data_IF_274541888280
#
_entry.id   IF_274541888280
#
_cell.length_a   1.000
_cell.length_b   1.000
_cell.length_c   1.000
_cell.angle_alpha   90.00
_cell.angle_beta   90.00
_cell.angle_gamma   90.00
#
_symmetry.space_group_name_H-M   'P 1'
#
loop_
_entity.id
_entity.type
_entity.pdbx_description
1 polymer ?
#
# COMPACT_ATOMS: atom_id res chain seq x y z
N UNK A 1 0.06 -11.62 15.21
CA UNK A 1 0.13 -9.89 15.46
C UNK A 1 -0.41 -9.04 14.10
N UNK A 2 -0.26 -9.34 12.98
CA UNK A 2 -0.59 -8.49 11.86
C UNK A 2 0.23 -7.31 11.96
N UNK A 3 1.44 -7.21 11.78
CA UNK A 3 2.25 -6.21 11.61
C UNK A 3 3.00 -6.57 10.40
N UNK A 4 3.77 -7.56 10.12
CA UNK A 4 4.46 -7.59 9.18
C UNK A 4 3.97 -7.96 8.11
N UNK A 5 2.68 -8.26 7.41
CA UNK A 5 2.00 -8.03 6.31
C UNK A 5 2.40 -9.56 5.84
N UNK A 6 2.70 -10.36 6.43
CA UNK A 6 3.67 -12.00 5.52
C UNK A 6 2.44 -12.60 5.43
N UNK A 7 1.03 -13.13 6.16
CA UNK A 7 0.23 -14.29 6.02
C UNK A 7 -0.89 -13.67 5.44
N UNK A 8 -0.47 -13.82 3.56
CA UNK A 8 -1.16 -13.09 2.88
C UNK A 8 -2.08 -14.77 2.48
N UNK A 9 -3.24 -14.41 2.03
CA UNK A 9 -4.15 -15.63 2.05
C UNK A 9 -5.70 -15.02 1.56
N UNK A 10 -5.80 -15.39 0.75
CA UNK A 10 -7.48 -15.08 0.47
C UNK A 10 -8.33 -16.41 0.99
N UNK A 11 -9.39 -15.95 1.75
CA UNK A 11 -10.05 -17.00 2.75
C UNK A 11 -11.23 -16.80 2.45
N UNK A 12 -12.08 -17.86 2.00
CA UNK A 12 -13.54 -18.24 1.30
C UNK A 12 -14.11 -16.81 0.06
N UNK A 13 -12.63 -16.46 -0.63
CA UNK A 13 -13.00 -15.44 -1.76
C UNK A 13 -13.15 -13.53 -1.16
N UNK A 14 -12.77 -13.44 0.34
CA UNK A 14 -12.21 -12.27 0.62
C UNK A 14 -10.55 -12.05 1.30
N UNK A 15 -9.82 -11.26 0.50
CA UNK A 15 -8.67 -10.93 1.01
C UNK A 15 -8.34 -11.13 2.86
N UNK A 16 -7.18 -11.61 3.17
CA UNK A 16 -7.28 -12.13 4.85
C UNK A 16 -9.03 -12.66 5.95
N UNK A 17 -9.63 -12.89 4.90
CA UNK A 17 -10.71 -13.56 5.66
C UNK A 17 -12.42 -12.49 5.79
N UNK A 18 -13.12 -13.00 6.32
CA UNK A 18 -14.30 -12.37 6.73
C UNK A 18 -14.33 -11.26 7.75
N UNK A 19 -13.53 -10.99 7.89
CA UNK A 19 -13.22 -10.26 9.54
C UNK A 19 -12.51 -9.02 8.93
N UNK A 20 -13.09 -7.82 9.05
CA UNK A 20 -12.42 -6.05 8.78
C UNK A 20 -11.82 -6.06 9.89
N UNK A 21 -10.48 -5.04 9.38
CA UNK A 21 -9.50 -4.57 9.99
C UNK A 21 -8.78 -5.70 10.47
N UNK A 22 -8.61 -6.85 9.48
CA UNK A 22 -7.85 -8.20 10.38
C UNK A 22 -6.71 -8.87 9.31
N UNK A 23 -5.50 -9.18 9.52
CA UNK A 23 -5.00 -9.68 9.05
C UNK A 23 -5.49 -11.73 8.67
N UNK A 24 -4.90 -12.16 8.64
CA UNK A 24 -5.02 -13.76 8.38
C UNK A 24 -4.35 -14.28 9.52
N UNK A 25 -3.29 -13.81 10.38
CA UNK A 25 -2.76 -14.31 12.00
C UNK A 25 -3.28 -14.02 12.85
N UNK A 26 -4.53 -13.28 12.34
CA UNK A 26 -5.18 -12.71 13.67
C UNK A 26 -6.68 -13.00 13.33
N UNK A 27 -7.09 -13.99 12.51
CA UNK A 27 -8.10 -14.72 11.82
C UNK A 27 -8.39 -15.62 13.07
N UNK A 28 -9.17 -16.00 13.84
CA UNK A 28 -10.09 -16.95 14.25
C UNK A 28 -10.64 -18.02 14.00
N UNK A 29 -10.66 -19.54 14.34
CA UNK A 29 -11.82 -20.19 14.03
C UNK A 29 -13.30 -19.93 14.43
N UNK A 30 -13.07 -19.06 15.64
CA UNK A 30 -14.27 -18.70 16.26
C UNK A 30 -15.39 -17.68 15.18
N UNK A 31 -15.05 -16.92 14.43
CA UNK A 31 -14.89 -16.10 13.21
C UNK A 31 -16.24 -17.21 12.31
N UNK A 32 -16.18 -18.39 12.55
CA UNK A 32 -16.35 -19.14 11.57
C UNK A 32 -17.46 -20.26 11.88
N UNK A 33 -18.68 -21.18 11.16
CA UNK A 33 -19.87 -21.65 12.14
C UNK A 33 -19.09 -23.36 12.11
N UNK A 34 -19.55 -24.18 12.88
CA UNK A 34 -19.35 -25.07 13.16
C UNK A 34 -19.81 -25.96 11.75
N UNK A 35 -18.64 -27.12 11.53
CA UNK A 35 -19.28 -27.52 10.29
C UNK A 35 -18.68 -26.83 9.05
N UNK A 36 -18.62 -25.57 9.12
CA UNK A 36 -18.51 -24.61 7.42
C UNK A 36 -17.01 -25.50 6.68
N UNK A 37 -17.26 -25.17 5.29
CA UNK A 37 -16.32 -25.36 4.69
C UNK A 37 -15.25 -24.38 4.91
N UNK A 38 -14.07 -24.13 4.58
CA UNK A 38 -13.24 -23.03 4.73
C UNK A 38 -12.19 -23.37 3.36
N UNK A 39 -12.16 -22.53 2.11
CA UNK A 39 -11.22 -22.39 1.19
C UNK A 39 -9.80 -21.24 1.56
N UNK A 40 -9.01 -21.51 1.30
CA UNK A 40 -7.52 -20.78 1.55
C UNK A 40 -6.93 -21.11 0.00
N UNK A 41 -6.26 -20.11 -0.55
CA UNK A 41 -6.34 -19.77 -1.70
C UNK A 41 -4.76 -18.55 -1.58
N UNK A 42 -4.08 -18.97 -2.63
CA UNK A 42 -3.08 -17.67 -2.62
C UNK A 42 -3.83 -16.22 -2.92
N UNK A 43 -2.86 -15.22 -2.82
CA UNK A 43 -3.06 -13.83 -4.15
C UNK A 43 -3.18 -14.23 -5.28
N UNK A 44 -4.28 -13.73 -5.96
CA UNK A 44 -4.40 -13.69 -7.35
C UNK A 44 -4.31 -12.66 -8.03
N UNK A 45 -2.68 -12.77 -8.25
CA UNK A 45 -2.23 -10.72 -9.31
C UNK A 45 -0.78 -11.23 -9.98
N UNK A 46 -1.22 -11.06 -11.17
CA UNK A 46 -0.10 -11.30 -12.23
C UNK A 46 1.26 -10.71 -11.59
N UNK A 47 1.34 -9.49 -10.85
CA UNK A 47 2.34 -8.90 -10.07
C UNK A 47 2.30 -9.38 -9.30
N UNK A 48 1.89 -10.45 -8.53
CA UNK A 48 1.92 -11.49 -7.36
C UNK A 48 2.26 -12.97 -8.10
N UNK A 49 3.31 -13.68 -8.46
CA UNK A 49 2.99 -15.02 -9.20
C UNK A 49 3.10 -15.53 -7.68
N UNK A 50 2.61 -17.01 -7.97
CA UNK A 50 2.70 -18.13 -6.52
C UNK A 50 3.90 -18.61 -6.96
N UNK A 51 4.65 -18.86 -6.03
CA UNK A 51 5.88 -19.94 -6.18
C UNK A 51 5.79 -20.89 -5.30
N UNK A 52 5.01 -21.76 -4.20
CA UNK A 52 4.07 -22.90 -4.19
C UNK A 52 3.06 -22.77 -3.08
N UNK A 53 2.24 -23.51 -3.60
CA UNK A 53 1.11 -23.64 -2.35
C UNK A 53 0.42 -22.31 -1.81
N UNK A 54 0.52 -21.08 -1.03
CA UNK A 54 -0.23 -20.07 -0.71
C UNK A 54 0.96 -19.13 -0.42
N UNK A 55 2.28 -19.45 -0.78
CA UNK A 55 3.27 -18.55 -0.86
C UNK A 55 3.35 -17.76 -2.36
N UNK A 56 3.44 -16.72 -2.45
CA UNK A 56 3.78 -15.78 -3.67
C UNK A 56 4.77 -14.79 -3.28
N UNK A 57 5.66 -14.37 -4.49
CA UNK A 57 6.49 -13.44 -4.50
C UNK A 57 5.62 -11.81 -4.60
N UNK A 58 6.35 -11.12 -3.75
CA UNK A 58 5.85 -9.76 -3.53
C UNK A 58 6.64 -8.76 -3.84
N UNK A 59 7.95 -9.07 -4.26
CA UNK A 59 9.15 -8.18 -4.79
C UNK A 59 8.79 -7.13 -5.43
N UNK A 60 7.94 -7.03 -6.35
CA UNK A 60 7.09 -6.05 -7.40
C UNK A 60 7.21 -4.90 -6.12
N UNK A 61 6.19 -4.88 -4.86
CA UNK A 61 6.16 -3.63 -3.66
C UNK A 61 7.63 -3.37 -3.44
N UNK A 62 8.73 -3.63 -3.08
CA UNK A 62 9.95 -3.83 -3.05
C UNK A 62 10.62 -2.80 -4.01
N UNK A 63 10.48 -2.73 -5.12
CA UNK A 63 11.08 -2.59 -6.58
C UNK A 63 9.77 -1.18 -6.68
N UNK A 64 8.97 -1.44 -6.53
CA UNK A 64 7.86 0.36 -6.51
C UNK A 64 8.63 1.08 -5.63
N UNK A 65 9.12 0.75 -4.09
CA UNK A 65 9.82 1.72 -2.85
C UNK A 65 10.92 2.09 -3.34
N UNK A 66 11.62 1.33 -3.85
CA UNK A 66 13.20 1.73 -4.44
C UNK A 66 13.00 2.38 -5.09
N UNK A 67 11.78 2.52 -6.14
CA UNK A 67 11.58 3.69 -7.45
C UNK A 67 11.94 5.27 -6.61
N UNK A 68 11.05 5.43 -5.74
CA UNK A 68 10.70 6.96 -4.84
C UNK A 68 10.33 6.61 -3.47
N UNK A 69 10.59 5.47 -2.77
CA UNK A 69 9.48 5.57 -1.65
C UNK A 69 10.58 5.86 -0.66
N UNK A 70 11.45 6.93 -0.72
CA UNK A 70 12.58 7.03 0.24
C UNK A 70 12.61 9.10 0.56
N UNK A 71 13.44 9.31 1.15
CA UNK A 71 13.97 10.62 1.38
C UNK A 71 15.28 10.71 1.71
N UNK A 72 16.02 11.45 0.48
CA UNK A 72 17.44 11.60 0.49
C UNK A 72 18.06 12.90 1.38
N UNK A 73 18.77 11.94 1.74
CA UNK A 73 19.02 12.60 3.06
C UNK A 73 21.17 12.03 3.13
N UNK A 74 21.92 12.93 3.48
CA UNK A 74 23.32 12.94 4.10
C UNK A 74 23.61 12.19 5.28
N UNK A 75 24.18 10.69 5.44
CA UNK A 75 23.95 10.28 6.83
C UNK A 75 24.91 11.06 7.92
N UNK A 76 24.39 11.45 8.74
CA UNK A 76 24.82 12.33 9.97
C UNK A 76 24.17 13.90 9.86
N UNK A 77 23.38 14.21 9.07
CA UNK A 77 23.01 15.18 8.80
C UNK A 77 21.59 15.45 9.55
N UNK A 78 20.94 14.06 10.34
CA UNK A 78 19.61 14.15 10.75
C UNK A 78 19.22 15.38 11.90
N UNK A 79 18.33 16.35 11.77
CA UNK A 79 18.58 17.43 12.52
C UNK A 79 17.54 16.67 13.74
N UNK A 80 17.63 17.37 15.17
CA UNK A 80 16.80 16.89 16.34
C UNK A 80 15.33 16.41 15.54
N UNK A 81 14.47 15.84 16.07
CA UNK A 81 13.48 15.44 15.88
C UNK A 81 12.22 15.96 16.09
N UNK A 82 12.71 17.40 16.51
CA UNK A 82 11.55 18.12 17.40
C UNK A 82 11.94 19.91 16.68
N UNK A 83 13.12 19.58 15.49
CA UNK A 83 13.51 20.83 15.19
C UNK A 83 12.61 21.46 13.69
N UNK A 84 11.99 20.45 12.90
CA UNK A 84 11.03 20.92 12.20
C UNK A 84 9.73 20.66 13.18
N UNK A 85 9.41 21.62 13.30
CA UNK A 85 7.29 21.48 13.63
C UNK A 85 6.88 21.16 12.64
N UNK A 86 5.77 20.10 13.04
CA UNK A 86 5.09 20.05 11.48
C UNK A 86 3.30 19.85 12.14
N UNK A 87 2.52 20.14 11.55
CA UNK A 87 1.14 20.57 12.03
C UNK A 87 0.38 18.94 12.86
N UNK A 88 -0.22 19.08 13.52
CA UNK A 88 -0.65 17.54 14.36
C UNK A 88 -1.60 16.92 13.42
N UNK A 89 -2.59 17.22 12.45
CA UNK A 89 -3.22 16.79 11.45
C UNK A 89 -2.24 16.25 10.45
N UNK A 90 -1.05 16.98 9.98
CA UNK A 90 -0.71 16.84 8.89
C UNK A 90 0.38 15.45 9.17
N UNK A 91 1.16 15.54 10.37
CA UNK A 91 1.50 14.50 11.29
C UNK A 91 0.68 12.87 11.22
N UNK A 92 -0.53 13.45 11.66
CA UNK A 92 -1.01 12.47 11.76
C UNK A 92 -1.58 12.00 10.51
N UNK A 93 -2.24 12.27 9.43
CA UNK A 93 -2.52 11.94 8.65
C UNK A 93 -1.11 10.99 7.77
N UNK A 94 -0.19 11.67 8.10
CA UNK A 94 1.21 10.82 7.44
C UNK A 94 1.37 9.49 8.16
N UNK A 95 1.44 9.55 9.62
CA UNK A 95 1.37 8.24 10.51
C UNK A 95 0.28 7.10 9.61
N UNK A 96 -1.14 7.35 9.28
CA UNK A 96 -2.18 6.96 8.89
C UNK A 96 -1.51 6.23 7.43
N UNK A 97 -1.40 6.84 6.63
CA UNK A 97 -0.92 6.33 5.43
C UNK A 97 0.77 5.33 5.61
N UNK A 98 1.64 5.69 6.87
CA UNK A 98 2.77 5.08 6.83
C UNK A 98 2.20 3.87 7.82
N UNK A 99 1.35 3.36 8.44
CA UNK A 99 0.59 2.42 9.04
C UNK A 99 0.28 0.59 7.97
N UNK A 100 0.41 1.30 6.48
CA UNK A 100 0.62 0.57 4.91
C UNK A 100 1.84 -0.70 5.55
N UNK A 101 1.38 -2.03 5.79
CA UNK A 101 2.29 -2.82 5.97
C UNK A 101 2.41 -3.71 5.05
N UNK A 102 2.08 -3.26 3.50
CA UNK A 102 2.28 -3.83 2.88
C UNK A 102 2.00 -5.33 2.23
N UNK A 103 1.18 -5.65 3.03
CA UNK A 103 0.34 -6.80 2.91
C UNK A 103 -0.29 -7.55 1.56
N UNK A 104 -0.27 -6.71 0.40
CA UNK A 104 -0.96 -6.50 -0.91
C UNK A 104 -2.81 -7.37 -1.25
N UNK A 105 -3.30 -7.15 0.24
CA UNK A 105 -4.72 -7.23 0.25
C UNK A 105 -5.88 -6.42 -0.81
N UNK A 106 -5.38 -4.90 -0.93
CA UNK A 106 -5.47 -4.37 -1.86
C UNK A 106 -5.60 -4.69 -3.41
N UNK A 107 -4.25 -5.39 -3.41
CA UNK A 107 -4.34 -5.95 -5.23
C UNK A 107 -5.07 -7.11 -5.07
N UNK A 108 -5.17 -8.02 -4.16
CA UNK A 108 -5.53 -9.13 -4.05
C UNK A 108 -7.04 -9.14 -4.44
N UNK A 109 -7.98 -8.17 -3.65
CA UNK A 109 -9.33 -8.00 -3.73
C UNK A 109 -9.80 -6.64 -4.42
N UNK A 110 -8.78 -6.18 -5.38
CA UNK A 110 -9.15 -5.31 -6.85
C UNK A 110 -9.81 -5.90 -7.90
N UNK A 111 -10.68 -6.10 -8.67
CA UNK A 111 -10.72 -6.91 -10.07
C UNK A 111 -9.62 -6.47 -11.08
N UNK A 112 -8.84 -5.55 -11.02
CA UNK A 112 -7.51 -4.72 -11.67
C UNK A 112 -6.79 -5.31 -11.34
N UNK A 113 -6.56 -5.81 -10.13
CA UNK A 113 -5.19 -5.92 -9.49
C UNK A 113 -3.99 -4.90 -9.24
N UNK A 114 -4.96 -3.78 -9.02
CA UNK A 114 -4.38 -2.08 -8.83
C UNK A 114 -3.46 -2.65 -7.65
N UNK A 115 -2.49 -1.50 -7.79
CA UNK A 115 -1.41 -1.46 -6.51
C UNK A 115 -1.53 -0.04 -5.97
N UNK A 116 -2.75 0.94 -6.65
CA UNK A 116 -2.62 2.29 -6.05
C UNK A 116 -3.12 2.54 -5.20
N UNK A 117 -3.48 2.08 -4.44
CA UNK A 117 -3.88 2.36 -3.18
C UNK A 117 -2.08 1.73 -1.89
N UNK A 118 -1.26 1.03 -2.63
CA UNK A 118 -0.30 0.83 -1.63
C UNK A 118 0.49 1.79 -2.11
N UNK A 119 0.90 2.06 -3.73
CA UNK A 119 1.60 3.48 -3.86
C UNK A 119 1.08 5.07 -2.83
N UNK A 120 -0.09 5.06 -3.48
CA UNK A 120 -0.84 6.05 -2.87
C UNK A 120 -0.87 6.34 -1.49
N UNK A 121 -0.70 5.14 -0.57
CA UNK A 121 -0.37 5.68 0.84
C UNK A 121 1.53 5.56 0.88
N UNK A 122 2.26 5.00 0.21
CA UNK A 122 3.56 5.18 0.03
C UNK A 122 4.10 6.56 -0.16
N UNK A 123 3.38 6.99 -1.21
CA UNK A 123 3.62 8.56 -1.44
C UNK A 123 3.19 9.35 -0.61
N UNK A 124 1.92 9.00 0.02
CA UNK A 124 0.56 9.87 0.82
C UNK A 124 2.17 10.08 1.96
N UNK A 125 2.69 8.99 2.67
CA UNK A 125 2.48 9.92 4.01
C UNK A 125 4.37 10.25 3.68
N UNK A 126 5.02 10.53 3.03
CA UNK A 126 5.88 11.07 2.19
C UNK A 126 5.31 12.45 2.27
N UNK A 127 4.62 12.63 1.22
CA UNK A 127 4.13 13.97 0.90
C UNK A 127 3.83 14.97 1.88
N UNK A 128 3.23 14.39 2.68
CA UNK A 128 2.79 14.82 3.93
C UNK A 128 4.13 15.55 4.64
N UNK A 129 5.06 15.17 4.67
CA UNK A 129 6.16 15.82 5.80
C UNK A 129 6.90 16.71 4.42
N UNK A 130 7.85 17.52 5.74
CA UNK A 130 8.47 18.23 4.95
C UNK A 130 10.11 17.58 4.05
N UNK A 131 10.65 16.84 5.11
CA UNK A 131 11.83 16.21 4.63
C UNK A 131 10.77 15.09 3.24
N UNK A 132 10.12 14.66 2.57
CA UNK A 132 9.62 14.37 1.22
C UNK A 132 9.15 15.67 0.35
N UNK A 133 9.02 16.46 0.56
CA UNK A 133 8.40 18.20 -0.34
C UNK A 133 9.53 17.40 -1.90
N UNK A 134 10.87 17.30 -1.52
CA UNK A 134 12.56 17.28 -2.33
C UNK A 134 11.84 16.71 -3.44
N UNK A 135 11.47 15.33 -2.75
CA UNK A 135 11.63 14.17 -4.22
C UNK A 135 10.06 14.25 -4.35
N UNK A 136 9.02 15.22 -3.99
CA UNK A 136 7.43 15.30 -4.20
C UNK A 136 7.06 14.51 -5.67
N UNK A 137 7.93 15.49 -6.52
CA UNK A 137 6.99 15.48 -8.58
C UNK A 137 8.12 14.11 -9.11
N UNK A 138 9.26 13.60 -8.35
CA UNK A 138 10.08 12.94 -9.21
C UNK A 138 9.62 11.32 -8.26
N UNK A 139 9.25 11.31 -7.34
CA UNK A 139 8.47 10.34 -6.25
C UNK A 139 7.21 9.50 -6.99
N UNK A 140 6.57 10.30 -7.24
CA UNK A 140 5.07 9.96 -7.68
C UNK A 140 5.06 9.66 -9.38
N UNK A 141 6.16 10.08 -10.31
CA UNK A 141 6.37 9.88 -11.44
C UNK A 141 6.80 8.67 -11.46
N UNK A 142 8.01 7.99 -10.71
CA UNK A 142 8.80 7.09 -11.19
C UNK A 142 7.91 5.89 -10.16
N UNK A 143 7.49 6.22 -8.91
CA UNK A 143 6.73 5.18 -8.18
C UNK A 143 5.24 4.31 -9.30
N UNK A 144 4.46 5.43 -10.24
CA UNK A 144 3.68 4.89 -10.93
C UNK A 144 4.41 4.58 -11.63
N UNK A 145 5.03 4.80 -12.54
CA UNK A 145 5.61 4.47 -13.57
C UNK A 145 6.45 3.10 -13.54
N UNK A 146 7.52 2.70 -12.00
CA UNK A 146 7.47 1.37 -11.71
C UNK A 146 6.21 0.76 -11.40
N UNK A 147 5.01 0.81 -11.25
CA UNK A 147 4.00 0.20 -10.88
C UNK A 147 3.30 -0.31 -11.88
N UNK A 148 3.39 0.38 -13.43
CA UNK A 148 3.08 0.17 -14.16
C UNK A 148 3.74 -1.23 -14.63
N UNK A 149 5.11 -1.11 -15.06
CA UNK A 149 5.88 -1.29 -14.92
C UNK A 149 6.32 -3.31 -14.27
N UNK A 150 5.80 -3.40 -13.22
CA UNK A 150 5.39 -4.68 -12.73
C UNK A 150 4.27 -4.94 -13.02
N UNK A 151 3.11 -4.18 -13.74
CA UNK A 151 2.21 -5.18 -14.64
C UNK A 151 0.63 -5.08 -13.88
N UNK A 152 1.01 -4.00 -12.89
CA UNK A 152 -0.74 -3.64 -11.85
C UNK A 152 -1.52 -2.91 -12.80
N UNK A 153 -2.75 -3.32 -12.48
CA UNK A 153 -3.68 -2.61 -13.35
C UNK A 153 -4.31 -1.43 -12.72
N UNK A 154 -4.83 -0.68 -13.91
CA UNK A 154 -5.69 0.66 -13.65
C UNK A 154 -6.34 0.73 -12.72
N UNK A 155 -6.57 1.94 -11.51
CA UNK A 155 -8.21 1.94 -10.58
C UNK A 155 -9.13 2.74 -11.31
N UNK A 156 -10.30 2.00 -11.55
CA UNK A 156 -11.35 2.18 -11.72
C UNK A 156 -12.91 2.53 -10.84
N UNK A 157 -12.09 2.98 -9.83
CA UNK A 157 -12.96 3.54 -7.98
C UNK A 157 -13.87 2.13 -7.47
N UNK A 158 -13.27 0.83 -7.55
CA UNK A 158 -14.53 -0.61 -7.25
C UNK A 158 -14.16 0.30 -5.51
N UNK A 159 -12.99 0.67 -4.63
CA UNK A 159 -13.26 0.09 -3.14
C UNK A 159 -13.10 -0.75 -2.74
N UNK A 160 -12.96 -1.89 -2.69
CA UNK A 160 -12.53 -3.16 -2.22
C UNK A 160 -11.10 -3.10 -1.88
N UNK A 161 -10.35 -2.52 -2.42
CA UNK A 161 -8.90 -2.38 -1.69
C UNK A 161 -9.08 -1.56 -0.51
N UNK A 162 -9.75 -0.20 -0.14
CA UNK A 162 -9.62 0.02 1.05
C UNK A 162 -10.20 -0.87 1.91
N UNK A 163 -11.68 -1.41 1.30
CA UNK A 163 -12.33 -2.03 2.71
C UNK A 163 -11.13 -3.11 3.23
N UNK A 164 -10.83 -4.16 2.01
CA UNK A 164 -10.00 -4.91 2.59
C UNK A 164 -8.55 -4.86 3.22
N UNK A 165 -8.45 -3.55 3.55
CA UNK A 165 -7.18 -3.16 3.82
C UNK A 165 -7.08 -3.63 5.57
N UNK A 166 -6.27 -4.52 6.24
CA UNK A 166 -6.33 -4.42 7.62
C UNK A 166 -5.70 -3.11 8.06
N UNK A 167 -5.11 -2.04 8.06
CA UNK A 167 -5.01 -1.05 7.98
C UNK A 167 -5.74 -0.09 7.84
N UNK A 168 -6.70 -0.23 7.32
CA UNK A 168 -8.14 1.19 6.98
C UNK A 168 -7.24 2.32 6.49
N UNK A 169 -6.62 2.02 5.51
CA UNK A 169 -6.60 2.69 4.31
C UNK A 169 -7.23 3.10 3.81
N UNK A 170 -7.72 4.36 3.81
CA UNK A 170 -8.82 5.63 2.98
C UNK A 170 -8.48 5.48 1.46
N UNK A 171 -9.66 5.06 0.82
CA UNK A 171 -9.45 5.82 -0.90
C UNK A 171 -9.25 7.17 -1.11
N UNK A 172 -8.69 8.18 0.18
CA UNK A 172 -8.24 9.38 0.05
C UNK A 172 -6.58 9.24 -0.61
N UNK A 173 -5.98 8.04 0.19
CA UNK A 173 -4.31 7.80 -0.59
C UNK A 173 -4.59 7.76 -1.93
N UNK A 174 -5.31 7.61 -2.83
CA UNK A 174 -5.45 7.14 -4.42
C UNK A 174 -5.59 8.44 -4.22
N UNK A 175 -7.30 9.18 -4.00
CA UNK A 175 -7.11 10.93 -4.57
C UNK A 175 -5.69 11.55 -4.16
N UNK A 176 -5.05 11.57 -3.27
CA UNK A 176 -3.87 12.16 -3.30
C UNK A 176 -2.18 12.04 -4.53
N UNK A 177 -2.32 10.45 -4.23
CA UNK A 177 -1.52 10.30 -5.62
C UNK A 177 -2.33 10.19 -6.72
N UNK A 178 -3.39 10.69 -7.22
CA UNK A 178 -3.75 11.00 -8.62
C UNK A 178 -3.39 12.56 -8.37
N UNK A 179 -3.75 13.47 -7.62
CA UNK A 179 -3.63 14.77 -7.58
C UNK A 179 -1.96 15.18 -7.61
N UNK A 180 -1.15 13.87 -6.70
CA UNK A 180 0.67 14.00 -7.03
C UNK A 180 0.65 14.05 -8.10
N UNK A 181 0.40 12.77 -8.87
CA UNK A 181 0.69 12.37 -10.89
C UNK A 181 -0.07 13.94 -11.32
N UNK A 182 -1.16 14.21 -11.60
CA UNK A 182 -1.30 15.17 -12.27
C UNK A 182 -0.59 16.19 -11.87
N UNK A 183 -0.21 16.91 -10.59
CA UNK A 183 0.59 18.20 -10.58
C UNK A 183 1.91 18.05 -11.04
N UNK A 184 2.47 16.67 -11.15
CA UNK A 184 3.81 16.47 -11.34
C UNK A 184 3.95 16.20 -12.84
N UNK A 185 2.53 16.11 -13.40
CA UNK A 185 2.98 15.70 -15.17
C UNK A 185 2.52 16.86 -15.71
N UNK A 186 1.80 17.55 -15.31
CA UNK A 186 1.18 19.40 -15.88
C UNK A 186 2.80 20.00 -15.39
N UNK A 187 3.46 19.82 -14.49
CA UNK A 187 4.64 20.92 -14.10
C UNK A 187 5.79 20.57 -14.54
N UNK A 188 6.08 19.14 -14.85
CA UNK A 188 7.39 18.55 -15.30
C UNK A 188 7.14 18.87 -16.87
N UNK A 189 7.78 20.39 -16.67
CA UNK A 189 8.70 20.86 -18.40
C UNK A 189 10.25 20.33 -18.03
N UNK A 190 10.19 19.45 -18.92
CA UNK A 190 11.29 19.41 -19.81
C UNK A 190 12.04 20.02 -19.91
#
# INVERSE_FOLDING_TARGET
EGICGMCSMVINGEAHGPREATTTCQLHMREFTDGDEIYIEPWRASAFPIIKDLAVDRTSFDRIVAAGGYVSVNTGSAPDANAIPIGKREADEAMDYAACIGCGACVASCPNASAMLFVGAKVGHLVKLPQGQVERKTRVLKMVEQMDAEGFGSCTNHGECSRACPKEIGLDAIMLLNREYVAATLSSVD
#
